data_IF_658198273843
#
_entry.id   IF_658198273843
#
_cell.length_a   1.000
_cell.length_b   1.000
_cell.length_c   1.000
_cell.angle_alpha   90.00
_cell.angle_beta   90.00
_cell.angle_gamma   90.00
#
_symmetry.space_group_name_H-M   'P 1'
#
loop_
_entity.id
_entity.type
_entity.pdbx_description
1 polymer ?
#
# COMPACT_ATOMS: atom_id res chain seq x y z
N UNK A 1 -14.07 -19.55 12.38
CA UNK A 1 -13.11 -19.55 11.05
C UNK A 1 -13.17 -18.68 10.03
N UNK A 2 -14.10 -18.34 9.45
CA UNK A 2 -14.39 -17.76 7.49
C UNK A 2 -14.49 -16.18 8.97
N UNK A 3 -14.57 -16.08 9.46
CA UNK A 3 -15.12 -14.63 10.08
C UNK A 3 -13.45 -13.89 10.29
N UNK A 4 -12.89 -14.81 11.32
CA UNK A 4 -11.92 -14.15 11.72
C UNK A 4 -10.26 -14.08 10.64
N UNK A 5 -10.84 -14.98 9.04
CA UNK A 5 -9.77 -14.89 8.56
C UNK A 5 -10.54 -13.26 7.74
N UNK A 6 -11.46 -12.80 7.54
CA UNK A 6 -12.29 -11.95 6.94
C UNK A 6 -11.47 -10.53 7.60
N UNK A 7 -11.82 -10.31 8.95
CA UNK A 7 -11.36 -9.56 9.86
C UNK A 7 -9.73 -9.09 9.63
N UNK A 8 -9.27 -10.63 9.71
CA UNK A 8 -7.59 -10.34 9.72
C UNK A 8 -7.23 -9.32 8.60
N UNK A 9 -8.08 -9.82 7.70
CA UNK A 9 -7.39 -10.09 6.28
C UNK A 9 -7.90 -7.81 5.82
N UNK A 10 -8.94 -7.77 6.16
CA UNK A 10 -9.19 -6.05 6.33
C UNK A 10 -8.81 -5.26 7.23
N UNK A 11 -8.43 -5.64 8.01
CA UNK A 11 -7.48 -5.17 9.21
C UNK A 11 -6.02 -4.65 8.16
N UNK A 12 -5.68 -5.62 8.26
CA UNK A 12 -4.74 -5.42 7.00
C UNK A 12 -4.82 -4.85 5.69
N UNK A 13 -5.24 -4.97 5.06
CA UNK A 13 -5.67 -3.80 4.03
C UNK A 13 -5.96 -1.84 4.19
N UNK A 14 -6.79 -2.44 5.45
CA UNK A 14 -6.87 -0.76 6.49
C UNK A 14 -5.55 -0.43 6.64
N UNK A 15 -4.59 -1.33 6.99
CA UNK A 15 -3.35 -0.73 7.26
C UNK A 15 -2.33 -0.21 6.50
N UNK A 16 -2.74 -1.30 5.18
CA UNK A 16 -1.53 -0.71 4.34
C UNK A 16 -1.86 0.85 3.34
N UNK A 17 -3.47 0.75 3.21
CA UNK A 17 -3.87 2.00 2.84
C UNK A 17 -3.36 2.89 3.69
N UNK A 18 -3.33 2.90 4.97
CA UNK A 18 -2.84 3.71 5.88
C UNK A 18 -1.79 4.56 5.52
N UNK A 19 -0.42 3.40 5.55
CA UNK A 19 0.81 3.72 5.12
C UNK A 19 1.44 4.14 3.85
N UNK A 20 0.50 3.84 2.93
CA UNK A 20 0.46 4.22 1.58
C UNK A 20 -0.10 5.69 1.72
N UNK A 21 -1.28 6.09 1.85
CA UNK A 21 -1.74 7.42 2.03
C UNK A 21 -0.47 8.45 3.46
N UNK A 22 -0.04 7.54 4.25
CA UNK A 22 0.88 8.81 4.24
C UNK A 22 2.34 8.83 3.89
N UNK A 23 2.17 7.62 2.67
CA UNK A 23 3.40 7.50 1.76
C UNK A 23 3.06 8.94 1.15
N UNK A 24 2.12 9.28 0.40
CA UNK A 24 1.78 9.75 -0.74
C UNK A 24 1.27 11.29 -0.13
N UNK A 25 0.68 11.58 0.92
CA UNK A 25 1.28 13.18 1.44
C UNK A 25 2.34 13.40 1.97
N UNK A 26 3.59 12.78 2.28
CA UNK A 26 5.19 12.98 2.33
C UNK A 26 5.80 13.30 0.68
N UNK A 27 5.33 12.63 -0.07
CA UNK A 27 5.88 12.46 -1.49
C UNK A 27 4.82 13.70 -2.49
N UNK A 28 3.45 14.28 -1.81
CA UNK A 28 2.76 15.46 -2.44
C UNK A 28 2.93 16.55 -1.78
N UNK A 29 3.45 17.05 -0.74
CA UNK A 29 4.44 17.97 -0.25
C UNK A 29 5.72 18.48 -1.47
N UNK A 30 6.33 17.91 -2.12
CA UNK A 30 7.25 18.41 -2.83
C UNK A 30 6.62 18.92 -4.37
N UNK A 31 7.56 19.25 -5.20
CA UNK A 31 7.39 19.86 -6.48
C UNK A 31 6.98 19.21 -7.27
N UNK A 32 6.06 19.44 -8.34
CA UNK A 32 5.26 18.91 -8.59
C UNK A 32 5.70 18.10 -10.08
N UNK A 33 7.08 18.48 -10.56
CA UNK A 33 7.08 17.76 -11.69
C UNK A 33 8.46 16.49 -11.11
N UNK A 34 9.00 16.40 -9.22
CA UNK A 34 9.21 15.63 -8.67
C UNK A 34 8.35 14.25 -8.40
N UNK A 35 7.04 14.70 -7.86
CA UNK A 35 6.10 14.21 -7.40
C UNK A 35 5.75 12.87 -8.38
N UNK A 36 5.62 13.66 -9.24
CA UNK A 36 5.32 12.84 -11.10
C UNK A 36 6.18 12.37 -11.31
N UNK A 37 7.64 11.95 -11.17
CA UNK A 37 9.06 11.31 -11.62
C UNK A 37 9.09 9.85 -10.38
N UNK A 38 8.81 10.60 -9.00
CA UNK A 38 8.58 9.53 -8.14
C UNK A 38 7.65 8.39 -8.24
N UNK A 39 6.19 8.65 -8.59
CA UNK A 39 5.17 7.77 -8.67
C UNK A 39 4.92 7.09 -9.82
N UNK A 40 5.96 7.74 -10.67
CA UNK A 40 5.77 6.71 -12.35
C UNK A 40 7.40 6.01 -12.50
N UNK A 41 8.15 6.15 -11.53
CA UNK A 41 8.83 5.37 -11.69
C UNK A 41 8.63 3.81 -10.87
N UNK A 42 9.43 3.35 -11.54
CA UNK A 42 8.92 1.79 -11.62
C UNK A 42 9.45 1.10 -10.23
N UNK A 43 10.89 1.44 -10.04
CA UNK A 43 12.01 0.65 -9.15
C UNK A 43 11.76 1.45 -7.70
N UNK A 44 11.68 3.06 -7.53
CA UNK A 44 11.12 3.24 -6.84
C UNK A 44 9.85 2.77 -6.12
N UNK A 45 8.58 2.16 -6.85
CA UNK A 45 7.62 2.39 -5.90
C UNK A 45 7.43 0.81 -5.97
N UNK A 46 7.86 -0.02 -6.54
CA UNK A 46 8.30 -1.41 -6.21
C UNK A 46 9.01 -1.52 -4.47
N UNK A 47 9.88 -0.84 -4.76
CA UNK A 47 10.51 -0.46 -2.96
C UNK A 47 9.43 0.05 -1.89
N UNK A 48 8.86 1.08 -1.92
CA UNK A 48 7.72 1.83 -1.53
C UNK A 48 6.62 0.62 -1.27
N UNK A 49 6.11 -0.01 -2.33
CA UNK A 49 5.27 -1.66 -1.70
C UNK A 49 5.77 -2.71 -0.80
N UNK A 50 7.10 -2.98 -1.36
CA UNK A 50 7.43 -3.36 -0.27
C UNK A 50 7.57 -3.46 1.03
N UNK A 51 8.09 -2.01 1.60
CA UNK A 51 8.52 -1.27 2.93
C UNK A 51 6.75 -0.80 3.26
N UNK A 52 5.65 -0.69 2.38
CA UNK A 52 4.40 -0.87 3.29
C UNK A 52 4.11 -2.06 3.93
N UNK A 53 4.32 -3.03 2.96
CA UNK A 53 3.47 -4.75 3.53
C UNK A 53 4.57 -4.97 4.67
N UNK A 54 6.09 -4.43 4.80
CA UNK A 54 6.54 -4.75 5.97
C UNK A 54 6.00 -3.94 7.05
N UNK A 55 6.07 -2.33 6.86
CA UNK A 55 5.05 -2.31 7.87
C UNK A 55 3.82 -2.53 8.41
N UNK A 56 2.75 -2.97 7.51
CA UNK A 56 1.33 -3.47 7.68
C UNK A 56 1.90 -5.03 8.32
N UNK A 57 3.00 -5.71 8.22
CA UNK A 57 2.98 -6.89 8.92
C UNK A 57 3.47 -6.93 10.46
N UNK A 58 4.08 -5.34 10.26
CA UNK A 58 4.87 -5.14 11.87
C UNK A 58 3.29 -4.68 12.92
N UNK A 59 2.25 -3.89 12.13
CA UNK A 59 1.21 -3.73 12.71
C UNK A 59 0.18 -4.30 12.98
N UNK A 60 0.47 -5.70 12.95
CA UNK A 60 -0.65 -6.72 12.68
C UNK A 60 0.26 -7.55 13.89
N UNK A 61 -0.76 -8.30 14.62
CA UNK A 61 -0.35 -9.38 15.55
C UNK A 61 -0.01 -10.50 14.46
N UNK A 62 0.97 -11.18 14.97
CA UNK A 62 1.78 -12.42 13.92
C UNK A 62 0.42 -13.68 14.28
N UNK A 63 -0.17 -13.28 15.27
CA UNK A 63 -0.75 -14.93 15.49
C UNK A 63 -1.78 -14.79 14.26
N UNK A 64 -2.55 -13.47 13.78
CA UNK A 64 -3.35 -13.65 12.79
C UNK A 64 -2.54 -13.54 10.95
N UNK A 65 -1.20 -13.39 11.19
CA UNK A 65 -0.30 -13.54 9.91
C UNK A 65 -0.83 -14.84 8.81
N UNK A 66 -1.24 -15.77 9.76
CA UNK A 66 -1.34 -17.21 8.59
C UNK A 66 -2.97 -16.73 8.08
N UNK A 67 -3.68 -15.75 8.39
CA UNK A 67 -5.11 -15.60 7.66
C UNK A 67 -5.13 -14.41 6.71
N UNK A 68 -3.73 -13.67 6.47
CA UNK A 68 -3.58 -12.69 5.44
C UNK A 68 -3.09 -13.24 4.42
N UNK A 69 -3.33 -12.74 3.41
CA UNK A 69 -2.69 -12.93 1.86
C UNK A 69 -1.66 -11.46 1.43
N UNK A 70 -0.62 -11.45 1.97
CA UNK A 70 0.17 -10.06 2.04
C UNK A 70 0.31 -10.30 0.29
N UNK A 71 0.40 -10.65 -0.35
CA UNK A 71 0.92 -10.54 -1.67
C UNK A 71 -0.63 -10.00 -2.40
N UNK A 72 -2.00 -10.28 -1.93
CA UNK A 72 -2.97 -10.02 -2.84
C UNK A 72 -3.40 -8.45 -2.02
N UNK A 73 -2.63 -7.91 -0.23
CA UNK A 73 -2.65 -6.72 -0.13
C UNK A 73 -1.51 -5.90 -0.80
N UNK A 74 -0.49 -6.22 -1.09
CA UNK A 74 0.27 -5.60 -1.61
C UNK A 74 -0.42 -4.83 -3.03
N UNK A 75 -1.22 -6.12 -4.11
CA UNK A 75 -1.29 -5.84 -5.50
C UNK A 75 -2.68 -4.92 -5.56
N UNK A 76 -3.83 -5.03 -4.35
CA UNK A 76 -4.66 -3.70 -3.62
C UNK A 76 -3.82 -2.69 -4.25
N UNK A 77 -2.69 -1.99 -3.10
CA UNK A 77 -1.86 -0.64 -3.15
C UNK A 77 -1.65 -0.60 -4.74
N UNK A 78 -0.84 -1.50 -5.44
CA UNK A 78 -0.41 -1.38 -6.77
C UNK A 78 -1.35 -1.05 -7.76
N UNK A 79 -2.72 -1.72 -7.52
CA UNK A 79 -3.55 -1.24 -8.40
C UNK A 79 -4.45 0.37 -7.63
N UNK A 80 -4.49 0.45 -6.65
CA UNK A 80 -4.88 1.85 -6.32
C UNK A 80 -3.91 3.27 -6.68
N UNK A 81 -2.62 2.96 -6.34
CA UNK A 81 -2.11 3.42 -6.71
C UNK A 81 -1.71 3.79 -8.64
N UNK A 82 -1.89 2.61 -9.38
CA UNK A 82 -2.18 2.66 -11.22
C UNK A 82 -3.54 3.67 -11.17
N UNK A 83 -4.51 3.35 -10.47
CA UNK A 83 -5.66 4.25 -10.32
C UNK A 83 -5.59 5.51 -10.53
N UNK A 84 -4.88 5.49 -9.40
CA UNK A 84 -4.59 7.00 -9.20
C UNK A 84 -4.06 7.91 -10.30
N UNK A 85 -3.10 6.96 -10.45
CA UNK A 85 -1.82 7.87 -11.62
C UNK A 85 -2.72 8.00 -12.89
N UNK A 86 -3.43 7.10 -13.37
CA UNK A 86 -4.39 7.10 -14.75
C UNK A 86 -5.46 7.96 -14.70
N UNK A 87 -6.11 8.52 -13.97
CA UNK A 87 -6.99 9.50 -13.32
C UNK A 87 -6.20 10.87 -13.24
N UNK A 88 -4.98 11.10 -13.14
CA UNK A 88 -4.08 12.38 -13.48
C UNK A 88 -3.78 12.23 -14.98
N UNK A 89 -3.67 11.20 -15.61
CA UNK A 89 -3.59 11.27 -17.17
C UNK A 89 -4.78 11.67 -18.10
N UNK A 90 -6.24 11.54 -17.16
CA UNK A 90 -7.01 11.84 -18.41
C UNK A 90 -7.44 13.24 -17.73
#
# INVERSE_FOLDING_TARGET
KKENKCNSQNSAELTALLEYSRFTKKVLAKPANEVFDLFTDKYYMETVYDDIIEKTKKSIDQSQHRYIDFEEVRINIMCMHTEAIMICYM
#
